data_IF_279260939572
#
_entry.id   IF_279260939572
#
_cell.length_a   1.000
_cell.length_b   1.000
_cell.length_c   1.000
_cell.angle_alpha   90.00
_cell.angle_beta   90.00
_cell.angle_gamma   90.00
#
_symmetry.space_group_name_H-M   'P 1'
#
loop_
_entity.id
_entity.type
_entity.pdbx_description
1 polymer ?
#
# COMPACT_ATOMS: atom_id res chain seq x y z
N UNK A 1 9.24 -12.13 24.95
CA UNK A 1 8.46 -13.48 24.06
C UNK A 1 7.98 -12.98 22.56
N UNK A 2 8.59 -12.98 21.34
CA UNK A 2 8.45 -12.49 20.22
C UNK A 2 7.56 -13.94 19.47
N UNK A 3 6.33 -13.11 18.96
CA UNK A 3 5.47 -14.08 17.91
C UNK A 3 3.77 -13.72 18.35
N UNK A 4 3.45 -12.93 18.84
CA UNK A 4 2.11 -12.36 19.41
C UNK A 4 1.48 -12.08 17.93
N UNK A 5 0.51 -13.33 17.39
CA UNK A 5 -0.78 -12.49 16.40
C UNK A 5 -1.12 -11.51 17.22
N UNK A 6 -1.57 -10.33 16.22
CA UNK A 6 -2.44 -9.15 16.52
C UNK A 6 -3.61 -10.03 16.70
N UNK A 7 -3.89 -11.27 16.39
CA UNK A 7 -5.37 -11.73 16.95
C UNK A 7 -5.34 -11.99 18.39
N UNK A 8 -4.16 -12.06 19.28
CA UNK A 8 -3.60 -12.19 20.46
C UNK A 8 -3.98 -11.03 21.70
N UNK A 9 -4.16 -9.53 21.03
CA UNK A 9 -4.14 -8.58 22.03
C UNK A 9 -5.33 -8.02 21.83
N UNK A 10 -6.04 -7.89 22.93
CA UNK A 10 -7.46 -7.31 23.09
C UNK A 10 -7.27 -5.69 22.73
N UNK A 11 -8.57 -5.40 21.91
CA UNK A 11 -8.13 -3.86 21.31
C UNK A 11 -8.44 -3.11 22.71
N UNK A 12 -7.60 -1.57 22.35
CA UNK A 12 -7.75 -0.98 24.20
C UNK A 12 -7.77 0.29 23.42
N UNK A 13 -8.34 1.26 24.51
CA UNK A 13 -8.55 3.05 24.13
C UNK A 13 -9.98 3.23 23.31
N UNK A 14 -9.74 3.81 22.66
CA UNK A 14 -11.20 4.67 21.74
C UNK A 14 -11.24 3.67 20.81
N UNK A 15 -10.48 2.82 20.42
CA UNK A 15 -10.85 1.45 19.41
C UNK A 15 -11.93 0.33 20.32
N UNK A 16 -11.52 0.07 21.39
CA UNK A 16 -12.37 -0.94 21.92
C UNK A 16 -13.63 -0.54 22.11
N UNK A 17 -13.62 0.66 22.90
CA UNK A 17 -15.01 1.41 22.95
C UNK A 17 -15.93 1.42 21.66
N UNK A 18 -15.21 1.74 20.62
CA UNK A 18 -15.99 1.62 19.34
C UNK A 18 -16.17 0.72 19.06
N UNK A 19 -15.13 -0.63 18.94
CA UNK A 19 -15.88 -1.76 19.19
C UNK A 19 -17.12 -3.03 19.34
N UNK A 20 -17.36 -1.98 20.64
CA UNK A 20 -18.11 -2.65 21.70
C UNK A 20 -19.53 -1.94 21.46
N UNK A 21 -19.47 -0.70 20.97
CA UNK A 21 -20.79 0.42 20.80
C UNK A 21 -21.21 -0.15 19.47
N UNK A 22 -20.33 -1.02 18.74
CA UNK A 22 -20.75 -1.29 16.80
C UNK A 22 -21.15 -2.56 17.36
N UNK A 23 -20.79 -3.38 17.87
CA UNK A 23 -21.58 -4.92 18.60
C UNK A 23 -22.67 -4.93 18.77
N UNK A 24 -23.26 -3.80 20.04
CA UNK A 24 -24.07 -3.27 20.45
C UNK A 24 -25.62 -2.93 19.56
N UNK A 25 -24.64 -1.92 19.24
CA UNK A 25 -26.03 -0.90 18.26
C UNK A 25 -25.94 -1.69 16.55
N UNK A 26 -25.15 -2.49 16.26
CA UNK A 26 -25.17 -3.09 14.76
C UNK A 26 -25.44 -2.11 13.94
N UNK A 27 -24.65 -0.68 13.63
CA UNK A 27 -25.25 0.15 12.79
C UNK A 27 -25.17 -0.26 11.03
N UNK A 28 -25.53 0.38 10.38
CA UNK A 28 -24.96 -0.11 8.85
C UNK A 28 -23.25 0.44 8.98
N UNK A 29 -22.43 -0.36 7.88
CA UNK A 29 -21.59 0.18 8.27
C UNK A 29 -21.19 0.79 7.05
N UNK A 30 -19.71 1.85 7.10
CA UNK A 30 -19.87 2.53 6.21
C UNK A 30 -19.28 2.35 4.62
N UNK A 31 -19.56 2.35 3.72
CA UNK A 31 -19.09 1.70 2.78
C UNK A 31 -17.01 2.10 2.42
N UNK A 32 -16.62 0.85 2.41
CA UNK A 32 -14.91 0.63 2.19
C UNK A 32 -14.39 1.79 0.70
N UNK A 33 -13.45 2.68 0.73
CA UNK A 33 -13.22 3.28 -0.39
C UNK A 33 -12.59 2.58 -1.16
N UNK A 34 -11.94 2.13 -2.36
CA UNK A 34 -10.60 1.70 -2.60
C UNK A 34 -9.76 2.47 -2.60
N UNK A 35 -8.62 1.58 -2.69
CA UNK A 35 -6.89 2.19 -2.16
C UNK A 35 -6.20 0.99 -2.99
N UNK A 36 -4.44 1.53 -3.20
CA UNK A 36 -3.78 0.87 -3.43
C UNK A 36 -2.09 1.00 -2.77
N UNK A 37 -1.43 0.36 -2.33
CA UNK A 37 -0.52 0.60 -1.61
C UNK A 37 0.79 -0.42 -1.91
N UNK A 38 1.77 0.47 -2.38
CA UNK A 38 2.71 -0.36 -2.61
C UNK A 38 4.38 -0.90 -1.81
N UNK A 39 4.52 -1.74 -1.13
CA UNK A 39 5.59 -2.33 -0.97
C UNK A 39 6.74 -2.33 -1.78
N UNK A 40 7.32 -0.93 -1.63
CA UNK A 40 8.59 -0.83 -2.38
C UNK A 40 9.85 -1.65 -2.03
N UNK A 41 10.35 -2.31 -2.69
CA UNK A 41 11.81 -3.04 -2.24
C UNK A 41 13.18 -2.46 -3.07
N UNK A 42 14.31 -2.69 -2.12
CA UNK A 42 15.49 -2.32 -2.60
C UNK A 42 16.10 -3.76 -2.20
N UNK A 43 17.19 -4.26 -2.89
CA UNK A 43 18.25 -4.99 -2.78
C UNK A 43 19.25 -5.19 -1.39
N UNK A 44 19.54 -5.19 -0.40
CA UNK A 44 20.00 -5.67 0.42
C UNK A 44 20.83 -6.82 1.03
N UNK A 45 21.82 -6.99 1.49
CA UNK A 45 22.93 -8.53 1.59
C UNK A 45 21.72 -8.96 2.96
N UNK A 46 21.11 -10.47 2.65
CA UNK A 46 20.97 -11.31 3.12
C UNK A 46 18.91 -11.24 3.60
N UNK A 47 18.65 -10.06 2.92
CA UNK A 47 17.21 -9.69 2.99
C UNK A 47 16.87 -8.46 2.21
N UNK A 48 15.73 -8.21 1.48
CA UNK A 48 15.35 -6.88 0.42
C UNK A 48 14.79 -5.89 2.07
N UNK A 49 14.95 -4.66 1.34
CA UNK A 49 14.89 -3.45 2.28
C UNK A 49 12.99 -2.93 1.78
N UNK A 50 12.38 -2.74 2.69
CA UNK A 50 10.97 -2.16 2.44
C UNK A 50 11.34 -0.63 2.39
N UNK A 51 10.95 -0.05 1.67
CA UNK A 51 10.37 1.60 2.33
C UNK A 51 9.65 2.03 2.80
N UNK A 52 9.95 2.38 4.21
CA UNK A 52 8.49 3.25 5.11
C UNK A 52 8.36 4.76 4.97
N UNK A 53 7.12 4.86 5.14
CA UNK A 53 7.05 6.56 5.66
C UNK A 53 6.13 6.72 6.97
N UNK A 54 6.97 7.33 8.21
CA UNK A 54 6.20 7.23 8.74
C UNK A 54 5.65 9.15 8.85
N UNK A 55 3.96 8.54 8.73
CA UNK A 55 3.27 9.90 8.86
C UNK A 55 2.76 10.67 9.55
N UNK A 56 2.62 11.88 9.53
CA UNK A 56 2.80 13.15 10.77
C UNK A 56 2.12 12.75 11.47
N UNK A 57 2.18 12.99 13.09
CA UNK A 57 1.40 12.75 14.19
C UNK A 57 0.30 14.09 14.37
N UNK A 58 -0.18 15.24 13.15
CA UNK A 58 -0.80 15.91 12.84
C UNK A 58 -2.01 14.86 12.08
N UNK A 59 -2.06 14.24 11.67
CA UNK A 59 -3.21 13.20 10.57
C UNK A 59 -3.90 12.77 11.17
N UNK A 60 -5.21 12.87 10.95
CA UNK A 60 -6.55 12.35 10.81
C UNK A 60 -7.04 10.95 11.34
N UNK A 61 -6.08 10.16 10.52
CA UNK A 61 -5.98 8.89 10.84
C UNK A 61 -4.66 8.36 10.49
N UNK A 62 -4.17 7.00 11.39
CA UNK A 62 -3.00 6.80 11.13
C UNK A 62 -1.48 7.77 11.87
N UNK A 63 -1.86 8.61 12.41
CA UNK A 63 -0.95 9.83 13.14
C UNK A 63 0.01 8.86 13.92
N UNK A 64 1.59 9.15 13.13
CA UNK A 64 2.95 8.66 13.75
C UNK A 64 2.78 6.95 13.57
N UNK A 65 2.11 6.52 12.66
CA UNK A 65 2.41 5.00 12.49
C UNK A 65 3.12 5.04 10.90
N UNK A 66 3.93 4.42 10.98
CA UNK A 66 5.12 3.92 9.37
C UNK A 66 3.90 3.03 8.61
N UNK A 67 4.00 3.28 7.67
CA UNK A 67 2.87 2.90 6.26
C UNK A 67 4.13 2.81 4.94
N UNK A 68 3.26 2.05 3.94
CA UNK A 68 3.87 2.20 2.85
C UNK A 68 3.51 3.02 1.89
N UNK A 69 4.10 3.49 0.88
CA UNK A 69 3.06 4.46 -0.62
C UNK A 69 2.17 4.01 -0.47
N UNK A 70 0.88 4.93 -0.41
CA UNK A 70 -0.32 4.81 -0.56
C UNK A 70 -1.44 5.58 -0.77
N UNK A 71 -2.55 5.16 -1.60
CA UNK A 71 -3.68 6.46 -1.27
C UNK A 71 -5.04 5.92 -2.02
N UNK A 72 -5.97 6.48 -1.76
CA UNK A 72 -7.01 5.72 -2.32
C UNK A 72 -7.08 6.34 -3.95
N UNK A 73 -8.01 5.29 -4.62
CA UNK A 73 -8.04 5.59 -6.02
C UNK A 73 -8.94 6.86 -6.13
N UNK A 74 -8.15 7.52 -7.57
CA UNK A 74 -9.00 8.74 -7.78
C UNK A 74 -9.84 8.29 -8.79
N UNK A 75 -11.13 8.74 -9.29
CA UNK A 75 -11.82 8.53 -10.30
C UNK A 75 -11.19 8.68 -11.77
N UNK A 76 -9.80 9.49 -11.76
CA UNK A 76 -9.01 9.32 -13.13
C UNK A 76 -7.93 8.45 -13.05
N UNK A 77 -8.04 7.13 -12.22
CA UNK A 77 -6.80 6.08 -12.23
C UNK A 77 -7.82 5.27 -13.10
N UNK A 78 -9.23 5.78 -13.40
CA UNK A 78 -9.96 4.31 -14.33
C UNK A 78 -9.45 4.88 -15.98
N UNK A 79 -8.98 5.75 -16.06
CA UNK A 79 -9.21 5.84 -17.66
C UNK A 79 -7.90 5.67 -18.28
N UNK A 80 -6.52 4.76 -17.38
CA UNK A 80 -5.40 4.66 -17.69
C UNK A 80 -5.80 3.82 -18.98
N UNK A 81 -6.21 3.07 -19.68
CA UNK A 81 -6.58 1.69 -20.29
C UNK A 81 -5.32 1.82 -21.59
N UNK A 82 -4.74 2.84 -22.83
CA UNK A 82 -4.62 3.56 -23.65
C UNK A 82 -3.16 3.59 -23.33
N UNK A 83 -2.57 3.57 -21.97
CA UNK A 83 -1.34 3.88 -21.44
C UNK A 83 -0.60 2.81 -20.28
N UNK A 84 -0.77 1.74 -21.12
CA UNK A 84 -0.97 0.13 -20.02
C UNK A 84 0.56 -0.49 -20.90
N UNK A 85 0.92 -1.16 -20.00
CA UNK A 85 2.22 -2.15 -20.44
C UNK A 85 2.25 -3.48 -19.49
N UNK A 86 2.48 -3.95 -20.06
CA UNK A 86 2.17 -5.57 -18.44
C UNK A 86 1.38 -6.47 -18.60
N UNK A 87 0.94 -7.24 -17.65
CA UNK A 87 -0.40 -8.32 -17.36
C UNK A 87 -1.69 -7.28 -17.85
N UNK A 88 -2.77 -8.33 -18.40
CA UNK A 88 -3.93 -7.46 -18.21
C UNK A 88 -4.58 -6.79 -17.00
N UNK A 89 -5.39 -6.17 -17.18
CA UNK A 89 -6.73 -5.60 -15.92
C UNK A 89 -6.81 -6.52 -15.57
N UNK A 90 -7.52 -7.58 -16.41
CA UNK A 90 -8.47 -8.80 -15.87
C UNK A 90 -7.78 -10.32 -15.59
N UNK A 91 -6.41 -9.76 -15.64
CA UNK A 91 -5.49 -10.69 -14.85
C UNK A 91 -5.26 -10.69 -13.49
N UNK A 92 -5.08 -9.01 -13.04
CA UNK A 92 -4.67 -8.68 -11.87
C UNK A 92 -6.44 -8.43 -11.03
N UNK A 93 -7.59 -8.44 -12.04
CA UNK A 93 -8.72 -8.39 -11.18
C UNK A 93 -9.11 -10.14 -10.82
N UNK A 94 -8.97 -11.34 -11.77
CA UNK A 94 -8.59 -12.63 -11.21
C UNK A 94 -8.18 -13.08 -9.91
N UNK A 95 -7.09 -11.86 -9.82
CA UNK A 95 -5.98 -12.47 -8.49
C UNK A 95 -6.68 -11.45 -7.37
N UNK A 96 -7.02 -10.58 -7.65
CA UNK A 96 -7.87 -9.69 -6.58
C UNK A 96 -9.16 -9.53 -6.22
N UNK A 97 -9.72 -10.69 -6.70
CA UNK A 97 -11.16 -10.92 -6.97
C UNK A 97 -11.87 -9.38 -7.07
N UNK A 98 -11.75 -8.86 -7.94
CA UNK A 98 -12.62 -7.92 -8.24
C UNK A 98 -12.85 -7.98 -10.16
N UNK A 99 -13.25 -6.71 -10.45
CA UNK A 99 -13.64 -6.43 -12.09
C UNK A 99 -12.40 -6.14 -12.51
N UNK A 100 -12.13 -5.95 -14.05
CA UNK A 100 -10.56 -5.76 -14.52
C UNK A 100 -10.62 -4.51 -14.98
N UNK A 101 -11.51 -3.46 -14.78
CA UNK A 101 -11.88 -2.06 -14.77
C UNK A 101 -11.40 -1.81 -13.07
N UNK A 102 -11.88 -2.12 -12.22
CA UNK A 102 -11.43 -1.70 -10.68
C UNK A 102 -9.89 -2.20 -10.37
N UNK A 103 -9.35 -3.16 -11.30
CA UNK A 103 -8.15 -3.91 -10.63
C UNK A 103 -7.17 -2.89 -11.84
N UNK A 104 -7.55 -2.42 -12.71
CA UNK A 104 -6.88 -0.90 -13.54
C UNK A 104 -6.55 -0.29 -12.57
N UNK A 105 -7.86 0.48 -12.12
CA UNK A 105 -8.25 1.68 -11.05
C UNK A 105 -6.89 1.58 -9.84
N UNK A 106 -7.10 0.08 -9.27
CA UNK A 106 -5.70 -0.26 -8.18
C UNK A 106 -4.88 -0.09 -8.43
N UNK A 107 -4.18 -0.72 -10.13
CA UNK A 107 -2.82 -0.67 -10.43
C UNK A 107 -2.33 0.87 -10.65
N UNK A 108 -3.21 1.57 -11.12
CA UNK A 108 -3.38 3.13 -11.86
C UNK A 108 -3.01 3.43 -10.52
N UNK A 109 -3.43 3.69 -9.17
CA UNK A 109 -3.84 3.97 -7.81
C UNK A 109 -2.16 4.09 -7.17
N UNK A 110 -1.77 2.40 -7.55
CA UNK A 110 -0.49 2.23 -6.60
C UNK A 110 0.58 2.91 -7.13
N UNK A 111 0.63 3.26 -8.70
CA UNK A 111 1.50 3.96 -9.80
C UNK A 111 1.65 5.23 -9.38
N UNK A 112 0.30 5.86 -9.20
CA UNK A 112 0.22 7.82 -8.92
C UNK A 112 1.08 7.81 -7.66
N UNK A 113 0.40 7.17 -6.56
CA UNK A 113 0.62 7.28 -4.89
C UNK A 113 1.83 7.18 -4.53
N UNK A 114 2.47 6.14 -5.62
CA UNK A 114 4.16 5.91 -5.30
C UNK A 114 5.08 6.99 -5.97
N UNK A 115 4.65 7.60 -6.51
CA UNK A 115 4.96 8.47 -7.41
C UNK A 115 4.93 9.94 -6.60
N UNK A 116 3.50 10.09 -5.96
CA UNK A 116 3.47 11.62 -5.11
C UNK A 116 4.39 11.16 -4.33
N UNK A 117 4.06 10.21 -3.67
CA UNK A 117 4.65 10.16 -1.74
C UNK A 117 6.24 9.95 -1.65
N UNK A 118 6.88 8.99 -2.92
CA UNK A 118 8.19 8.77 -2.94
C UNK A 118 8.94 9.73 -4.17
N UNK A 119 8.62 9.95 -4.95
CA UNK A 119 9.19 10.24 -6.13
C UNK A 119 9.86 9.23 -7.26
N UNK A 120 8.93 8.22 -6.70
CA UNK A 120 9.26 6.79 -7.55
C UNK A 120 8.20 6.38 -8.79
N UNK A 121 8.58 6.09 -9.72
CA UNK A 121 7.66 6.36 -11.06
C UNK A 121 7.56 4.40 -11.50
N UNK A 122 6.77 3.99 -11.71
CA UNK A 122 6.26 2.52 -11.94
C UNK A 122 6.12 2.58 -13.46
N UNK A 123 7.14 3.75 -14.86
CA UNK A 123 6.41 4.02 -15.94
C UNK A 123 7.73 3.98 -16.45
N UNK A 124 7.32 4.25 -17.89
CA UNK A 124 8.38 4.18 -19.07
C UNK A 124 8.17 4.66 -20.54
N UNK A 125 9.00 4.74 -21.68
CA UNK A 125 8.72 5.33 -22.89
C UNK A 125 8.29 4.44 -23.73
N UNK A 126 8.60 2.99 -23.15
CA UNK A 126 8.26 1.56 -23.54
C UNK A 126 7.69 0.55 -23.04
N UNK A 127 7.41 -1.37 -23.30
CA UNK A 127 7.63 -1.82 -22.30
C UNK A 127 8.14 -2.48 -22.02
N UNK A 128 9.39 -2.36 -22.10
CA UNK A 128 10.92 -3.05 -21.96
C UNK A 128 11.76 -1.67 -21.15
N UNK A 129 11.76 -0.31 -20.86
CA UNK A 129 12.11 0.43 -20.07
C UNK A 129 11.05 1.32 -18.88
N UNK A 130 12.13 1.64 -17.79
CA UNK A 130 11.47 2.79 -16.69
C UNK A 130 11.92 4.25 -17.25
N UNK A 131 11.54 4.95 -16.87
CA UNK A 131 12.11 6.46 -16.89
C UNK A 131 13.25 6.23 -15.43
N UNK A 132 14.29 6.72 -16.08
CA UNK A 132 15.71 6.41 -15.13
C UNK A 132 15.79 7.17 -13.74
N UNK A 133 15.64 8.71 -14.33
CA UNK A 133 15.56 9.76 -13.36
C UNK A 133 14.56 10.58 -13.15
N UNK A 134 13.94 11.13 -11.94
CA UNK A 134 12.70 11.63 -11.80
C UNK A 134 12.52 13.06 -11.02
N UNK A 135 13.99 13.24 -10.76
CA UNK A 135 14.47 13.97 -10.00
C UNK A 135 14.44 15.55 -10.22
N UNK A 136 14.27 15.92 -11.79
CA UNK A 136 14.15 17.21 -12.60
C UNK A 136 12.72 18.04 -12.43
N UNK A 137 13.22 19.62 -11.79
CA UNK A 137 12.22 20.34 -11.78
C UNK A 137 10.87 20.11 -12.85
N UNK A 138 10.97 19.74 -13.68
CA UNK A 138 10.03 19.53 -14.54
C UNK A 138 9.00 18.11 -13.86
N UNK A 139 10.10 17.24 -13.34
CA UNK A 139 9.06 16.42 -12.64
C UNK A 139 8.44 16.24 -10.91
N UNK A 140 9.08 17.22 -10.69
CA UNK A 140 8.52 17.61 -9.00
C UNK A 140 7.12 18.64 -9.18
N UNK A 141 7.60 19.77 -10.77
CA UNK A 141 6.09 20.26 -10.67
C UNK A 141 5.09 19.19 -11.28
N UNK A 142 5.11 18.34 -12.02
CA UNK A 142 4.21 17.65 -12.08
C UNK A 142 3.76 16.49 -11.13
N UNK A 143 4.76 15.64 -10.34
CA UNK A 143 4.65 15.24 -8.91
C UNK A 143 3.17 16.28 -7.98
N UNK A 144 3.88 17.54 -7.64
CA UNK A 144 3.19 18.63 -6.97
C UNK A 144 1.29 18.43 -7.58
N UNK A 145 1.65 18.24 -9.46
CA UNK A 145 0.42 18.50 -9.50
C UNK A 145 -0.66 17.44 -9.49
N UNK A 146 0.22 16.70 -9.58
CA UNK A 146 -0.85 15.27 -9.32
C UNK A 146 -1.27 14.93 -7.91
N UNK A 147 -0.56 15.28 -6.84
CA UNK A 147 -0.94 15.05 -5.39
C UNK A 147 -1.93 16.46 -5.18
N UNK A 148 -1.49 17.41 -5.90
CA UNK A 148 -2.91 18.45 -5.43
C UNK A 148 -3.70 18.40 -6.56
N UNK A 149 -4.04 17.92 -7.26
CA UNK A 149 -5.27 17.20 -8.09
C UNK A 149 -5.34 18.16 -9.53
N UNK A 150 -5.01 18.67 -9.68
CA UNK A 150 -4.73 19.67 -10.68
C UNK A 150 -4.58 19.15 -11.88
N UNK A 151 -3.47 17.70 -12.03
CA UNK A 151 -3.23 17.15 -13.33
C UNK A 151 -4.03 15.92 -12.97
N UNK A 152 -4.40 15.19 -13.58
CA UNK A 152 -5.06 13.85 -13.77
C UNK A 152 -3.77 12.83 -14.16
N UNK A 153 -3.68 11.81 -13.87
CA UNK A 153 -2.40 10.71 -14.22
C UNK A 153 -2.52 10.04 -15.15
N UNK A 154 -3.17 9.83 -16.17
CA UNK A 154 -3.67 9.21 -17.45
C UNK A 154 -3.18 10.27 -18.40
N UNK A 155 -3.56 11.85 -17.99
CA UNK A 155 -2.87 13.13 -18.96
C UNK A 155 -1.72 13.11 -18.54
N UNK A 156 -0.85 13.04 -17.43
CA UNK A 156 0.51 13.34 -17.16
C UNK A 156 1.01 12.00 -17.49
N UNK A 157 0.76 10.78 -18.26
CA UNK A 157 1.48 9.31 -18.88
C UNK A 157 1.39 9.93 -20.20
N UNK A 158 0.18 10.35 -20.91
CA UNK A 158 0.50 10.77 -22.10
C UNK A 158 0.52 12.22 -22.44
N UNK A 159 1.28 13.43 -21.94
CA UNK A 159 1.93 14.51 -22.05
C UNK A 159 3.30 13.58 -22.59
N UNK A 160 3.71 12.97 -21.49
CA UNK A 160 5.35 12.40 -20.83
C UNK A 160 5.55 10.97 -22.50
N UNK A 161 4.46 11.01 -23.14
CA UNK A 161 4.44 9.86 -23.74
C UNK A 161 5.03 8.49 -23.27
N UNK A 162 4.68 8.25 -21.76
CA UNK A 162 4.64 6.76 -21.10
C UNK A 162 3.69 6.07 -21.32
N UNK A 163 4.11 4.73 -21.05
CA UNK A 163 3.14 3.49 -20.48
C UNK A 163 3.31 3.39 -19.31
N UNK A 164 2.30 3.25 -18.09
CA UNK A 164 2.46 2.56 -16.84
C UNK A 164 2.67 1.36 -17.27
N UNK A 165 4.19 0.51 -16.14
CA UNK A 165 4.55 -0.80 -16.29
C UNK A 165 3.76 -1.40 -15.90
N UNK A 166 2.91 -2.21 -15.44
CA UNK A 166 2.21 -3.33 -14.76
C UNK A 166 3.00 -4.53 -14.40
N UNK A 167 3.85 -4.90 -15.21
CA UNK A 167 4.73 -5.42 -15.08
C UNK A 167 5.90 -5.84 -14.27
N UNK A 168 5.61 -4.34 -13.46
CA UNK A 168 6.57 -4.18 -12.59
C UNK A 168 5.89 -4.48 -10.88
N UNK A 169 4.88 -4.28 -10.80
CA UNK A 169 3.91 -5.21 -9.63
C UNK A 169 3.35 -5.90 -9.73
N UNK A 170 3.84 -7.04 -8.26
CA UNK A 170 3.35 -7.96 -7.86
C UNK A 170 2.48 -7.73 -7.20
N UNK A 171 0.70 -8.28 -7.28
CA UNK A 171 -0.02 -8.41 -6.33
C UNK A 171 0.15 -9.17 -4.96
N UNK A 172 -0.29 -8.84 -3.94
CA UNK A 172 0.50 -9.15 -2.49
C UNK A 172 -0.17 -9.28 -1.45
N UNK A 173 -1.47 -8.40 -1.27
CA UNK A 173 -2.21 -9.15 -0.21
C UNK A 173 -3.95 -8.05 -0.69
N UNK A 174 -4.56 -8.32 0.01
CA UNK A 174 -6.01 -7.75 -0.38
C UNK A 174 -6.51 -7.54 0.92
N UNK A 175 -6.62 -6.01 1.62
CA UNK A 175 -7.38 -5.60 3.16
C UNK A 175 -8.34 -4.65 3.48
N UNK A 176 -9.79 -5.04 3.41
CA UNK A 176 -11.18 -4.25 3.86
C UNK A 176 -11.14 -3.90 5.42
N UNK A 177 -10.96 -2.74 5.60
CA UNK A 177 -10.68 -2.26 6.87
C UNK A 177 -12.27 -2.61 7.57
N UNK A 178 -11.97 -2.85 9.40
CA UNK A 178 -13.18 -3.61 9.67
C UNK A 178 -14.17 -2.58 9.41
N UNK A 179 -15.84 -3.05 9.65
CA UNK A 179 -16.76 -2.65 10.07
C UNK A 179 -17.32 -1.36 10.64
N UNK A 180 -16.59 -2.09 12.14
CA UNK A 180 -16.92 -0.82 13.00
C UNK A 180 -16.10 0.52 13.09
N UNK A 181 -14.96 0.76 12.34
CA UNK A 181 -14.29 1.52 11.81
C UNK A 181 -15.22 2.24 11.36
N UNK A 182 -14.88 3.75 11.95
CA UNK A 182 -15.83 4.99 11.04
C UNK A 182 -15.16 5.08 9.43
N UNK A 183 -13.99 5.10 8.93
CA UNK A 183 -12.98 5.40 7.96
C UNK A 183 -12.80 3.91 7.11
N UNK A 184 -13.32 3.25 6.36
CA UNK A 184 -13.20 2.08 5.50
C UNK A 184 -12.41 2.07 4.42
N UNK A 185 -11.38 1.33 4.19
CA UNK A 185 -10.70 1.26 2.69
C UNK A 185 -10.51 0.25 2.28
N UNK A 186 -10.84 -0.56 1.36
CA UNK A 186 -10.55 -1.43 0.47
C UNK A 186 -9.52 -1.48 -0.06
N UNK A 187 -7.58 -2.17 0.24
CA UNK A 187 -6.59 -1.64 -0.15
C UNK A 187 -6.23 -3.14 -1.11
N UNK A 188 -5.76 -2.88 -2.18
CA UNK A 188 -5.01 -3.73 -2.80
C UNK A 188 -3.53 -3.37 -2.50
N UNK A 189 -2.74 -4.31 -1.95
CA UNK A 189 -1.11 -4.40 -1.95
C UNK A 189 -0.57 -4.85 -3.17
N UNK A 190 0.84 -3.90 -3.27
CA UNK A 190 1.41 -5.06 -4.23
C UNK A 190 3.31 -4.61 -4.13
N UNK A 191 3.99 -5.23 -4.05
CA UNK A 191 5.38 -5.56 -4.15
C UNK A 191 5.43 -5.16 -5.47
N UNK A 192 6.91 -4.12 -5.82
CA UNK A 192 7.77 -3.70 -6.46
C UNK A 192 9.19 -3.07 -6.28
N UNK A 193 10.01 -3.72 -7.09
CA UNK A 193 11.42 -3.24 -6.84
C UNK A 193 11.58 -2.12 -7.24
N UNK A 194 12.37 -0.98 -6.39
CA UNK A 194 12.71 0.26 -6.71
C UNK A 194 13.52 0.10 -8.08
N UNK A 195 12.78 0.83 -9.29
CA UNK A 195 13.22 0.92 -10.47
C UNK A 195 14.86 1.71 -10.72
N UNK A 196 15.66 0.76 -11.68
CA UNK A 196 17.40 0.77 -11.84
C UNK A 196 17.30 2.82 -11.60
N UNK A 197 18.47 3.50 -11.08
CA UNK A 197 18.59 4.74 -11.62
C UNK A 197 17.96 5.63 -10.64
N UNK A 198 16.61 5.35 -10.46
CA UNK A 198 16.06 6.45 -9.31
C UNK A 198 16.18 6.29 -7.89
N UNK A 199 15.61 7.13 -7.19
CA UNK A 199 16.14 6.97 -6.05
C UNK A 199 14.93 7.81 -5.42
N UNK A 200 14.47 7.03 -4.41
CA UNK A 200 13.22 7.76 -3.40
C UNK A 200 13.32 8.97 -2.82
N UNK A 201 12.77 9.86 -2.59
CA UNK A 201 13.09 11.49 -2.42
C UNK A 201 11.46 11.52 -1.03
N UNK A 202 12.19 12.32 0.21
CA UNK A 202 11.31 12.68 1.06
C UNK A 202 10.37 13.91 0.38
N UNK A 203 9.92 14.11 -0.15
CA UNK A 203 8.85 14.90 -0.90
C UNK A 203 7.33 15.15 -0.09
N UNK A 204 6.73 14.72 -0.03
CA UNK A 204 5.46 14.54 0.84
C UNK A 204 5.25 15.65 2.20
N UNK A 205 4.58 16.14 1.84
CA UNK A 205 3.95 16.84 3.32
C UNK A 205 3.70 16.11 4.49
N UNK A 206 3.23 14.97 4.01
CA UNK A 206 2.41 13.88 4.54
C UNK A 206 3.08 13.15 5.73
N UNK A 207 4.35 13.21 5.19
CA UNK A 207 5.46 12.44 6.19
C UNK A 207 6.72 12.91 6.95
N UNK A 208 6.91 13.07 8.15
CA UNK A 208 8.24 13.33 8.84
C UNK A 208 9.15 12.78 8.94
N UNK A 209 8.94 11.33 8.41
CA UNK A 209 10.16 10.52 8.41
C UNK A 209 10.14 9.72 7.10
N UNK A 210 11.12 9.01 6.53
CA UNK A 210 11.45 7.89 5.76
C UNK A 210 12.60 6.92 6.04
N UNK A 211 12.54 5.78 6.18
CA UNK A 211 13.17 4.87 6.12
C UNK A 211 13.17 3.65 5.22
N UNK A 212 14.24 3.41 4.74
CA UNK A 212 14.66 1.83 4.25
C UNK A 212 15.07 1.11 5.46
N UNK A 213 14.36 -0.10 5.53
CA UNK A 213 14.57 -1.11 6.70
C UNK A 213 14.38 -2.15 5.43
N UNK A 214 14.74 -3.41 6.95
CA UNK A 214 14.53 -4.75 6.84
C UNK A 214 13.09 -4.99 7.54
N UNK A 215 12.56 -5.80 6.95
CA UNK A 215 11.03 -6.17 6.97
C UNK A 215 11.23 -6.63 8.36
N UNK A 216 12.44 -7.60 9.11
CA UNK A 216 12.55 -8.08 10.11
C UNK A 216 12.52 -7.08 11.31
N UNK A 217 13.45 -6.27 10.73
CA UNK A 217 13.81 -4.83 11.89
C UNK A 217 12.76 -4.61 12.00
N UNK A 218 11.83 -3.82 11.38
CA UNK A 218 10.36 -3.57 11.24
C UNK A 218 9.49 -3.72 12.09
N UNK A 219 9.41 -5.14 11.94
CA UNK A 219 8.46 -6.42 12.60
C UNK A 219 9.11 -6.22 14.40
N UNK A 220 10.52 -6.22 14.09
CA UNK A 220 10.82 -6.38 15.88
C UNK A 220 10.74 -4.85 16.30
N UNK A 221 10.63 -3.93 15.89
CA UNK A 221 10.23 -2.41 16.61
C UNK A 221 8.47 -2.37 17.13
N UNK A 222 8.35 -3.17 15.97
CA UNK A 222 6.69 -2.68 16.21
C UNK A 222 6.60 -3.87 17.73
N UNK A 223 7.02 -5.04 17.91
CA UNK A 223 6.74 -5.62 18.66
C UNK A 223 7.39 -4.86 20.16
N UNK A 224 8.62 -4.33 19.74
CA UNK A 224 9.43 -3.89 21.15
C UNK A 224 8.50 -2.19 21.33
N UNK A 225 6.84 -1.83 20.98
CA UNK A 225 6.64 -1.18 20.79
C UNK A 225 7.25 0.89 20.39
N UNK A 226 8.89 0.51 19.83
CA UNK A 226 9.44 1.40 19.19
C UNK A 226 8.90 1.88 17.75
N UNK A 227 7.66 1.72 17.25
CA UNK A 227 7.13 1.36 15.99
C UNK A 227 5.96 0.93 16.21
N UNK A 228 4.91 1.66 15.24
CA UNK A 228 3.32 1.73 15.46
C UNK A 228 2.70 1.67 14.00
N UNK A 229 2.54 0.28 13.54
CA UNK A 229 2.38 -0.41 12.36
C UNK A 229 0.24 -0.05 12.44
N UNK A 230 -0.49 -0.43 11.42
CA UNK A 230 -1.81 -0.44 11.28
C UNK A 230 -1.31 -2.32 10.68
N UNK A 231 -2.19 -3.44 11.40
CA UNK A 231 -1.99 -4.87 11.07
C UNK A 231 -1.75 -5.07 9.12
N UNK A 232 -2.33 -4.76 8.17
CA UNK A 232 -2.12 -4.83 7.12
C UNK A 232 -0.52 -4.29 6.53
N UNK A 233 0.10 -3.22 7.29
CA UNK A 233 1.63 -2.71 7.30
C UNK A 233 2.22 -4.12 7.89
N UNK A 234 2.29 -4.35 8.88
CA UNK A 234 2.58 -5.24 9.84
C UNK A 234 3.14 -7.01 9.16
N UNK A 235 1.80 -7.19 8.92
CA UNK A 235 1.48 -8.81 7.91
C UNK A 235 2.30 -8.71 6.93
N UNK A 236 2.06 -7.71 6.06
CA UNK A 236 3.16 -7.85 4.56
C UNK A 236 4.67 -7.51 5.27
N UNK A 237 5.14 -6.56 5.99
CA UNK A 237 6.60 -6.64 6.31
C UNK A 237 6.92 -8.41 7.05
N UNK A 238 5.99 -8.95 7.96
CA UNK A 238 6.34 -10.39 8.46
C UNK A 238 6.55 -11.10 7.43
N UNK A 239 5.69 -11.43 6.10
CA UNK A 239 5.68 -12.06 4.94
C UNK A 239 7.15 -11.45 4.22
N UNK A 240 7.04 -10.55 3.94
CA UNK A 240 8.44 -9.97 2.67
C UNK A 240 9.76 -10.59 4.01
N UNK A 241 9.63 -10.43 5.31
CA UNK A 241 10.58 -11.01 5.80
C UNK A 241 11.05 -12.01 5.57
N UNK A 242 10.29 -13.13 5.00
CA UNK A 242 10.69 -14.68 4.87
C UNK A 242 11.68 -14.58 3.35
N UNK A 243 11.58 -13.85 2.80
CA UNK A 243 12.29 -14.04 1.64
C UNK A 243 14.01 -12.70 2.04
N UNK A 244 14.90 -13.58 1.22
CA UNK A 244 16.45 -13.22 1.02
C UNK A 244 16.84 -12.27 -0.09
N UNK A 245 15.81 -12.20 -1.27
CA UNK A 245 16.17 -11.44 -2.06
C UNK A 245 14.59 -10.57 -2.44
N UNK A 246 14.78 -9.51 -3.40
CA UNK A 246 13.98 -8.76 -3.78
C UNK A 246 13.05 -9.74 -5.15
N UNK A 247 13.85 -10.14 -5.79
CA UNK A 247 13.28 -11.49 -7.08
C UNK A 247 12.65 -12.51 -6.19
N UNK A 248 13.19 -13.03 -4.43
CA UNK A 248 12.18 -13.84 -4.51
C UNK A 248 10.82 -13.60 -3.86
N UNK A 249 10.75 -12.46 -3.59
CA UNK A 249 9.36 -11.67 -3.20
C UNK A 249 8.37 -11.34 -4.64
N UNK A 250 9.37 -11.04 -5.64
CA UNK A 250 8.36 -10.86 -6.97
C UNK A 250 8.04 -12.10 -7.55
N UNK A 251 8.83 -13.08 -7.25
CA UNK A 251 8.85 -14.40 -7.89
C UNK A 251 7.16 -15.02 -7.41
N UNK A 252 6.92 -14.75 -5.72
CA UNK A 252 6.11 -15.23 -5.00
C UNK A 252 4.64 -14.89 -5.65
N UNK A 253 5.04 -13.29 -5.73
CA UNK A 253 3.83 -12.37 -6.08
C UNK A 253 2.98 -12.91 -6.97
N UNK A 254 3.75 -13.85 -8.28
CA UNK A 254 2.92 -14.03 -9.09
C UNK A 254 1.92 -15.06 -9.00
N UNK A 255 1.88 -15.86 -8.28
CA UNK A 255 1.39 -17.33 -7.81
C UNK A 255 0.47 -17.34 -6.46
N UNK A 256 1.09 -16.19 -5.78
CA UNK A 256 0.68 -15.88 -4.88
C UNK A 256 -1.17 -15.76 -4.26
N UNK A 257 -1.87 -16.74 -3.77
CA UNK A 257 -3.04 -16.84 -3.57
C UNK A 257 -3.61 -15.11 -2.40
N UNK A 258 -4.53 -14.27 -3.15
CA UNK A 258 -5.24 -13.11 -2.17
C UNK A 258 -6.25 -13.02 -2.11
N UNK A 259 -6.75 -13.91 -0.61
CA UNK A 259 -8.63 -14.03 -0.36
C UNK A 259 -8.35 -12.02 0.20
N UNK A 260 -9.81 -11.33 -0.10
CA UNK A 260 -9.83 -10.43 0.54
C UNK A 260 -10.00 -10.56 2.08
N UNK A 261 -9.29 -10.18 2.93
CA UNK A 261 -8.98 -10.00 4.29
C UNK A 261 -9.87 -8.92 4.91
N UNK A 262 -11.19 -9.10 5.58
CA UNK A 262 -11.66 -8.27 6.59
C UNK A 262 -11.96 -8.90 7.97
N UNK A 263 -10.77 -8.01 8.43
CA UNK A 263 -11.06 -8.58 9.99
C UNK A 263 -12.29 -8.35 10.66
N UNK A 264 -12.89 -9.01 11.96
CA UNK A 264 -13.88 -9.26 12.03
C UNK A 264 -13.62 -8.94 13.62
N UNK A 265 -14.73 -8.78 14.62
CA UNK A 265 -14.60 -8.54 16.11
C UNK A 265 -15.25 -9.71 16.55
N UNK A 266 -14.20 -10.19 17.93
CA UNK A 266 -14.67 -11.23 18.56
C UNK A 266 -14.55 -11.17 20.11
N UNK A 267 -15.61 -10.98 20.67
CA UNK A 267 -15.49 -10.57 22.09
C UNK A 267 -15.60 -12.18 23.16
N UNK A 268 -14.61 -11.39 24.08
CA UNK A 268 -13.94 -12.88 25.36
C UNK A 268 -14.33 -12.14 26.50
N UNK A 269 -15.07 -12.56 27.39
CA UNK A 269 -15.61 -11.80 28.48
C UNK A 269 -15.79 -10.08 28.03
N UNK A 270 -15.38 -9.46 28.97
CA UNK A 270 -15.27 -7.82 28.59
C UNK A 270 -14.29 -7.65 27.45
N UNK A 271 -13.86 -8.21 26.89
CA UNK A 271 -12.14 -7.99 25.54
C UNK A 271 -13.33 -7.75 24.41
N UNK A 272 -12.55 -7.30 23.43
CA UNK A 272 -12.81 -7.21 22.56
C UNK A 272 -11.14 -7.47 21.23
N UNK A 273 -11.46 -8.50 20.25
CA UNK A 273 -10.17 -8.75 19.80
C UNK A 273 -10.51 -8.41 18.08
N UNK A 274 -9.55 -8.00 17.03
CA UNK A 274 -9.76 -8.17 15.64
C UNK A 274 -8.91 -9.81 15.29
N UNK A 275 -10.27 -10.48 14.41
CA UNK A 275 -9.54 -11.72 14.04
C UNK A 275 -9.92 -11.64 12.74
N UNK A 276 -8.96 -12.54 11.91
CA UNK A 276 -8.73 -12.87 10.26
C UNK A 276 -9.19 -14.32 10.16
N UNK A 277 -9.92 -14.36 9.58
CA UNK A 277 -10.00 -16.26 8.42
C UNK A 277 -8.96 -16.63 7.98
#
# INVERSE_FOLDING_TARGET
MPGDDLRARPLTGRLASTALAFLRDRPTPVEPRPAATVILLRPAVGSPEVYLLRRTTTMAFAAGMSVFPGGRVDPTDATIADSWSGPSPSWFGERLGCSAEMAAAYVAAAVRETFEESGVLLAGPSADSVVADTTGDDWEADRVALEGRSLGFADFLHRRGLVLRADLLGPWAHWTTPEFEPRRYDTAFFVAALPVGQITRDVSGESDQVAWMRPADAVAAVEAGEMAMLPPTYLCCRDVAAHETVDAVLAESADRPIPSILPTLRLDGEHVYLETE
#
